data_IF_603400620700
#
_entry.id   IF_603400620700
#
_cell.length_a   1.000
_cell.length_b   1.000
_cell.length_c   1.000
_cell.angle_alpha   90.00
_cell.angle_beta   90.00
_cell.angle_gamma   90.00
#
_symmetry.space_group_name_H-M   'P 1'
#
loop_
_entity.id
_entity.type
_entity.pdbx_description
1 polymer ?
#
# COMPACT_ATOMS: atom_id res chain seq x y z
N UNK A 1 56.08 -62.82 42.10
CA UNK A 1 55.51 -62.53 43.32
C UNK A 1 54.35 -62.47 42.94
N UNK A 2 53.37 -63.01 43.50
CA UNK A 2 51.85 -62.34 44.14
C UNK A 2 50.61 -61.58 42.93
N UNK A 3 49.92 -62.69 42.53
CA UNK A 3 48.32 -62.60 43.02
C UNK A 3 48.03 -60.72 42.89
N UNK A 4 46.74 -60.57 42.67
CA UNK A 4 45.50 -60.86 42.72
C UNK A 4 44.35 -60.21 41.88
N UNK A 5 42.89 -60.84 41.94
CA UNK A 5 41.74 -60.06 41.75
C UNK A 5 41.54 -59.84 40.37
N UNK A 6 40.82 -59.74 39.25
CA UNK A 6 38.90 -60.46 39.48
C UNK A 6 37.71 -59.01 39.75
N UNK A 7 36.97 -59.21 38.84
CA UNK A 7 35.47 -58.88 38.91
C UNK A 7 35.14 -57.46 39.18
N UNK A 8 34.24 -56.69 39.00
CA UNK A 8 32.53 -57.66 38.23
C UNK A 8 32.19 -56.15 37.37
N UNK A 9 31.32 -56.13 36.47
CA UNK A 9 29.86 -56.08 36.62
C UNK A 9 29.29 -55.51 36.46
N UNK A 10 28.10 -55.07 35.91
CA UNK A 10 27.20 -53.72 35.67
C UNK A 10 26.53 -53.71 34.76
N UNK A 11 25.67 -54.52 33.89
CA UNK A 11 24.35 -54.54 32.89
C UNK A 11 23.45 -53.58 33.64
N UNK A 12 22.72 -52.83 32.46
CA UNK A 12 21.75 -52.06 32.74
C UNK A 12 21.19 -50.78 31.80
N UNK A 13 19.97 -50.84 31.54
CA UNK A 13 19.58 -50.71 30.03
C UNK A 13 18.90 -49.89 29.27
N UNK A 14 18.60 -50.17 27.72
CA UNK A 14 18.54 -49.31 26.66
C UNK A 14 17.03 -48.57 27.06
N UNK A 15 16.99 -47.45 26.76
CA UNK A 15 15.56 -46.83 26.28
C UNK A 15 15.85 -45.67 25.22
N UNK A 16 16.02 -46.14 23.83
CA UNK A 16 14.73 -45.47 23.34
C UNK A 16 14.83 -44.02 22.58
N UNK A 17 15.48 -44.20 21.28
CA UNK A 17 14.56 -43.37 20.44
C UNK A 17 14.63 -41.63 20.60
N UNK A 18 15.26 -41.37 20.01
CA UNK A 18 14.83 -39.76 19.44
C UNK A 18 15.35 -39.47 18.01
N UNK A 19 14.20 -39.79 17.17
CA UNK A 19 13.75 -39.02 15.70
C UNK A 19 13.31 -38.38 16.39
N UNK A 20 14.60 -36.94 15.93
CA UNK A 20 13.90 -35.59 16.07
C UNK A 20 13.74 -34.73 14.79
N UNK A 21 12.58 -35.01 13.88
CA UNK A 21 11.49 -34.98 13.08
C UNK A 21 12.11 -33.61 12.79
N UNK A 22 11.89 -32.93 11.92
CA UNK A 22 12.15 -32.08 11.17
C UNK A 22 11.91 -30.66 11.55
N UNK A 23 12.80 -30.01 11.59
CA UNK A 23 12.32 -27.86 11.40
C UNK A 23 12.04 -27.38 10.31
N UNK A 24 11.18 -27.39 10.17
CA UNK A 24 10.05 -26.74 9.35
C UNK A 24 9.15 -25.85 10.39
N UNK A 25 9.93 -25.05 11.02
CA UNK A 25 9.36 -23.75 11.49
C UNK A 25 8.45 -23.05 10.41
N UNK A 26 6.92 -23.29 10.23
CA UNK A 26 5.82 -23.07 9.67
C UNK A 26 5.14 -22.98 10.53
N UNK A 27 4.98 -21.95 11.94
CA UNK A 27 3.88 -21.43 12.73
C UNK A 27 4.12 -19.65 12.02
N UNK A 28 3.45 -19.44 11.17
CA UNK A 28 2.76 -18.01 10.77
C UNK A 28 1.74 -18.22 12.52
N UNK A 29 1.41 -16.91 13.41
CA UNK A 29 0.81 -17.33 13.92
C UNK A 29 -0.67 -16.73 13.88
N UNK A 30 -1.45 -17.92 14.64
CA UNK A 30 -2.82 -18.07 14.67
C UNK A 30 -3.44 -16.59 15.46
N UNK A 31 -3.71 -15.11 14.26
CA UNK A 31 -4.36 -14.39 14.98
C UNK A 31 -5.93 -14.28 14.93
N UNK A 32 -6.69 -14.02 15.78
CA UNK A 32 -8.52 -14.53 15.57
C UNK A 32 -9.32 -13.23 14.53
N UNK A 33 -8.87 -12.34 14.30
CA UNK A 33 -9.25 -11.91 13.27
C UNK A 33 -9.20 -12.80 11.86
N UNK A 34 -8.41 -13.29 12.04
CA UNK A 34 -8.17 -14.21 10.07
C UNK A 34 -9.71 -14.98 10.37
N UNK A 35 -10.05 -15.33 11.45
CA UNK A 35 -11.88 -16.09 11.23
C UNK A 35 -12.96 -14.95 10.95
N UNK A 36 -12.61 -13.52 10.91
CA UNK A 36 -13.74 -12.42 11.03
C UNK A 36 -13.12 -11.90 9.57
N UNK A 37 -12.04 -12.29 8.46
CA UNK A 37 -12.14 -12.31 7.30
C UNK A 37 -12.72 -12.97 6.33
N UNK A 38 -12.81 -12.29 5.06
CA UNK A 38 -14.03 -13.18 3.62
C UNK A 38 -13.19 -14.21 3.26
N UNK A 39 -13.23 -15.21 2.85
CA UNK A 39 -12.91 -16.01 2.03
C UNK A 39 -12.21 -15.54 1.28
N UNK A 40 -12.91 -14.48 0.70
CA UNK A 40 -11.90 -13.30 -0.14
C UNK A 40 -10.23 -12.69 -0.16
N UNK A 41 -11.01 -11.82 1.52
CA UNK A 41 -9.76 -11.65 1.60
C UNK A 41 -8.89 -12.44 2.14
N UNK A 42 -8.49 -13.76 2.61
CA UNK A 42 -7.61 -14.66 3.09
C UNK A 42 -7.22 -15.32 1.98
N UNK A 43 -8.14 -15.36 0.50
CA UNK A 43 -7.17 -15.54 -0.79
C UNK A 43 -6.32 -14.96 -0.73
N UNK A 44 -6.53 -13.51 -0.67
CA UNK A 44 -5.65 -12.45 -1.43
C UNK A 44 -4.14 -12.58 -0.40
N UNK A 45 -4.37 -12.07 1.16
CA UNK A 45 -3.18 -12.37 1.74
C UNK A 45 -2.14 -13.50 1.99
N UNK A 46 -3.04 -15.13 0.99
CA UNK A 46 -2.47 -15.91 0.77
C UNK A 46 -1.51 -15.75 -0.68
N UNK A 47 -2.59 -15.31 -1.49
CA UNK A 47 -1.21 -15.42 -3.00
C UNK A 47 -0.28 -14.31 -3.20
N UNK A 48 -0.51 -12.89 -2.18
CA UNK A 48 -0.13 -11.90 -2.10
C UNK A 48 1.21 -11.78 -0.92
N UNK A 49 2.19 -10.94 -0.83
CA UNK A 49 2.69 -10.27 -0.21
C UNK A 49 2.57 -8.94 -0.53
N UNK A 50 3.02 -7.82 0.18
CA UNK A 50 3.25 -6.70 0.02
C UNK A 50 4.03 -6.04 1.33
N UNK A 51 4.73 -5.11 0.15
CA UNK A 51 5.83 -3.88 0.96
C UNK A 51 5.44 -2.68 1.01
N UNK A 52 5.41 -2.27 2.56
CA UNK A 52 5.04 -0.80 2.95
C UNK A 52 6.11 0.40 1.86
N UNK A 53 7.16 -0.01 1.97
CA UNK A 53 8.26 0.88 2.18
C UNK A 53 8.05 1.07 0.42
N UNK A 54 8.27 -0.13 -0.31
CA UNK A 54 8.25 0.29 -2.05
C UNK A 54 6.91 0.29 -2.82
N UNK A 55 5.65 -0.32 -2.10
CA UNK A 55 4.56 -0.53 -2.54
C UNK A 55 4.36 -1.49 -3.23
N UNK A 56 5.27 -1.83 -3.20
CA UNK A 56 5.50 -3.33 -4.31
C UNK A 56 4.13 -4.26 -3.88
N UNK A 57 3.47 -5.39 -4.65
CA UNK A 57 2.79 -6.20 -4.07
C UNK A 57 3.68 -7.56 -5.33
N UNK A 58 3.83 -8.58 -4.71
CA UNK A 58 4.88 -9.47 -5.16
C UNK A 58 3.86 -10.98 -4.88
N UNK A 59 3.69 -11.85 -5.41
CA UNK A 59 3.51 -12.97 -5.95
C UNK A 59 4.14 -14.58 -4.59
N UNK A 60 3.15 -14.97 -3.99
CA UNK A 60 3.89 -15.84 -2.71
C UNK A 60 3.52 -17.39 -3.19
N UNK A 61 3.11 -17.51 -4.47
CA UNK A 61 2.96 -18.92 -4.96
C UNK A 61 2.91 -19.14 -6.84
N UNK A 62 3.42 -19.79 -6.90
CA UNK A 62 3.22 -20.15 -8.40
C UNK A 62 1.79 -20.10 -9.14
N UNK A 63 1.81 -19.33 -10.20
CA UNK A 63 0.66 -19.16 -10.85
C UNK A 63 0.07 -21.13 -11.83
N UNK A 64 -0.77 -20.81 -12.05
CA UNK A 64 -0.86 -22.21 -13.05
C UNK A 64 -0.41 -21.58 -14.11
N UNK A 65 0.78 -22.84 -14.62
CA UNK A 65 1.55 -22.43 -15.78
C UNK A 65 3.06 -21.78 -15.25
N UNK A 66 3.30 -21.40 -16.77
CA UNK A 66 5.13 -20.58 -16.92
C UNK A 66 4.56 -19.14 -16.43
N UNK A 67 3.21 -18.71 -16.43
CA UNK A 67 2.79 -17.26 -16.20
C UNK A 67 3.47 -16.68 -15.43
N UNK A 68 3.37 -16.91 -14.02
CA UNK A 68 3.34 -16.17 -12.97
C UNK A 68 4.72 -17.02 -11.93
N UNK A 69 5.39 -16.80 -11.16
CA UNK A 69 6.15 -17.30 -10.41
C UNK A 69 6.11 -16.26 -9.08
N UNK A 70 6.36 -17.52 -7.81
CA UNK A 70 6.93 -16.57 -6.65
C UNK A 70 7.46 -15.82 -6.62
N UNK A 71 7.65 -14.61 -5.89
CA UNK A 71 8.40 -13.54 -5.90
C UNK A 71 8.32 -12.59 -7.17
N UNK A 72 7.73 -12.80 -8.21
CA UNK A 72 7.34 -11.74 -9.37
C UNK A 72 6.36 -11.17 -8.51
N UNK A 73 6.50 -9.09 -9.34
CA UNK A 73 5.93 -8.26 -9.19
C UNK A 73 4.39 -8.64 -9.57
N UNK A 74 3.40 -8.39 -8.51
CA UNK A 74 2.33 -8.74 -9.14
C UNK A 74 1.48 -7.22 -9.50
N UNK A 75 0.99 -7.68 -10.46
CA UNK A 75 0.11 -6.18 -11.29
C UNK A 75 0.59 -5.02 -12.20
N UNK A 76 0.16 -4.57 -13.04
CA UNK A 76 0.26 -4.18 -14.15
C UNK A 76 -0.23 -2.46 -13.88
N UNK A 77 0.16 -1.42 -14.63
CA UNK A 77 -0.19 -0.12 -14.63
C UNK A 77 -1.51 -0.35 -15.67
N UNK A 78 -2.63 0.31 -15.48
CA UNK A 78 -3.85 0.54 -16.00
C UNK A 78 -3.61 1.91 -17.02
N UNK A 79 -4.38 2.00 -17.96
CA UNK A 79 -4.38 3.19 -19.12
C UNK A 79 -5.24 4.51 -18.06
N UNK A 80 -5.38 4.24 -17.23
CA UNK A 80 -6.22 5.26 -15.90
C UNK A 80 -4.66 5.68 -15.00
N UNK A 81 -3.39 5.12 -15.05
CA UNK A 81 -2.19 4.91 -14.31
C UNK A 81 -2.42 4.04 -12.67
N UNK A 82 -3.75 3.10 -12.74
CA UNK A 82 -3.37 2.91 -11.61
C UNK A 82 -3.04 1.53 -11.58
N UNK A 83 -2.12 0.62 -10.39
CA UNK A 83 -1.76 -0.15 -10.80
C UNK A 83 -2.62 -1.10 -10.28
N UNK A 84 -3.19 -2.41 -11.46
CA UNK A 84 -3.80 -3.55 -11.02
C UNK A 84 -3.83 -4.77 -10.92
N UNK A 85 -4.10 -5.31 -9.66
CA UNK A 85 -3.69 -6.41 -9.45
C UNK A 85 -5.15 -7.73 -9.31
N UNK A 86 -4.95 -8.92 -10.62
CA UNK A 86 -5.75 -9.81 -10.57
C UNK A 86 -5.54 -11.25 -10.07
N UNK A 87 -6.62 -11.29 -9.22
CA UNK A 87 -6.48 -13.04 -8.38
C UNK A 87 -7.82 -13.26 -8.22
N UNK A 88 -7.31 -14.30 -8.58
CA UNK A 88 -8.95 -15.66 -9.02
C UNK A 88 -9.87 -14.91 -9.95
N UNK A 89 -9.53 -14.05 -10.77
CA UNK A 89 -10.39 -13.74 -12.77
C UNK A 89 -10.71 -12.33 -11.51
N UNK A 90 -10.80 -12.01 -10.47
CA UNK A 90 -11.13 -10.39 -10.00
C UNK A 90 -10.48 -9.91 -9.77
N UNK A 91 -10.05 -8.35 -10.55
CA UNK A 91 -9.50 -7.05 -10.95
C UNK A 91 -9.39 -6.01 -9.40
N UNK A 92 -8.64 -6.10 -8.41
CA UNK A 92 -7.82 -5.10 -7.49
C UNK A 92 -7.05 -4.12 -7.81
N UNK A 93 -7.61 -3.07 -7.49
CA UNK A 93 -6.68 -1.83 -7.33
C UNK A 93 -5.24 -1.89 -6.32
N UNK A 94 -4.04 -1.96 -6.58
CA UNK A 94 -3.21 -1.86 -5.27
C UNK A 94 -3.23 -1.06 -4.38
N UNK A 95 -3.57 0.10 -4.35
CA UNK A 95 -3.84 1.03 -3.58
C UNK A 95 -4.97 0.54 -2.63
N UNK A 96 -5.73 0.09 -2.62
CA UNK A 96 -6.74 -0.13 -1.89
C UNK A 96 -6.51 -2.09 -1.57
N UNK A 97 -5.56 -2.45 -1.94
CA UNK A 97 -5.06 -3.94 -1.52
C UNK A 97 -3.71 -3.83 -0.58
N UNK A 98 -3.55 -2.44 -0.20
CA UNK A 98 -2.13 -1.80 0.34
C UNK A 98 -3.32 -1.70 2.00
N UNK A 99 -4.24 -1.15 1.86
CA UNK A 99 -5.37 -0.68 2.71
C UNK A 99 -5.53 -2.59 3.53
N UNK A 100 -5.46 -3.18 2.67
CA UNK A 100 -6.53 -4.87 3.34
C UNK A 100 -5.12 -5.52 4.01
N UNK A 101 -3.72 -4.96 3.55
CA UNK A 101 -2.69 -5.81 4.34
C UNK A 101 -1.87 -5.16 5.39
N UNK A 102 -2.19 -3.67 5.47
CA UNK A 102 -1.82 -3.21 6.56
C UNK A 102 -2.83 -2.85 7.69
N UNK A 103 -4.20 -3.03 7.16
CA UNK A 103 -5.59 -2.51 8.33
C UNK A 103 -6.24 -4.15 8.53
N UNK A 104 -6.22 -5.07 7.54
CA UNK A 104 -6.70 -6.19 7.74
C UNK A 104 -8.29 -5.88 7.18
N UNK A 105 -8.86 -4.76 6.65
CA UNK A 105 -9.81 -4.41 5.94
C UNK A 105 -10.08 -3.67 4.60
N UNK A 106 -10.55 -3.76 3.55
CA UNK A 106 -10.31 -2.75 2.26
C UNK A 106 -11.07 -1.54 3.07
N UNK A 107 -10.64 -0.64 2.43
CA UNK A 107 -11.18 0.94 2.68
C UNK A 107 -12.29 1.23 2.26
N UNK A 108 -13.57 1.98 3.44
CA UNK A 108 -15.11 2.19 3.27
C UNK A 108 -15.24 2.62 2.36
N UNK A 109 -15.05 4.01 1.47
CA UNK A 109 -14.62 4.55 0.65
C UNK A 109 -13.76 4.33 -0.59
N UNK A 110 -12.65 5.13 -0.21
CA UNK A 110 -11.77 5.34 -1.34
C UNK A 110 -10.32 5.54 -0.63
N UNK A 111 -9.52 5.39 -1.64
CA UNK A 111 -7.56 5.59 -1.05
C UNK A 111 -7.04 6.55 -1.85
N UNK A 112 -6.59 7.38 -1.35
CA UNK A 112 -5.63 8.39 -2.53
C UNK A 112 -4.37 8.41 -2.63
N UNK A 113 -3.84 9.42 -3.47
CA UNK A 113 -2.27 9.02 -3.21
C UNK A 113 -1.96 10.51 -2.72
N UNK A 114 -1.15 10.80 -1.62
CA UNK A 114 -0.72 11.68 -1.04
C UNK A 114 -0.09 13.25 -2.08
N UNK A 115 0.74 12.02 -3.27
CA UNK A 115 1.65 12.58 -3.82
C UNK A 115 0.93 13.24 -5.30
N UNK A 116 -0.24 12.33 -5.34
CA UNK A 116 -1.05 12.61 -6.76
C UNK A 116 -0.77 11.58 -8.01
N UNK A 117 0.65 10.52 -7.80
CA UNK A 117 1.17 9.36 -8.17
C UNK A 117 0.67 8.34 -8.10
N UNK A 118 -0.17 7.70 -9.16
CA UNK A 118 -1.30 6.74 -8.88
C UNK A 118 -0.56 5.70 -8.86
N UNK A 119 0.58 5.30 -9.18
CA UNK A 119 1.84 4.22 -9.50
C UNK A 119 1.99 3.77 -8.12
N UNK A 120 2.42 5.23 -7.37
CA UNK A 120 2.99 5.14 -6.11
C UNK A 120 2.33 4.23 -4.76
N UNK A 121 1.73 3.43 -4.79
CA UNK A 121 1.64 2.55 -3.57
C UNK A 121 2.13 2.42 -2.35
N UNK A 122 3.34 2.92 -2.48
CA UNK A 122 3.82 3.07 -0.76
C UNK A 122 2.51 3.42 0.29
N UNK A 123 2.96 2.68 1.68
CA UNK A 123 1.66 3.18 2.73
C UNK A 123 2.22 4.53 3.04
N UNK A 124 3.18 4.76 3.44
CA UNK A 124 3.16 6.67 3.15
C UNK A 124 2.72 7.19 2.58
N UNK A 125 2.39 6.63 1.58
CA UNK A 125 1.60 7.65 0.15
C UNK A 125 0.43 7.47 0.35
N UNK A 126 -0.31 6.60 0.53
CA UNK A 126 -1.60 6.50 0.92
C UNK A 126 -2.47 6.99 1.89
N UNK A 127 -3.88 7.49 1.46
CA UNK A 127 -4.31 8.23 2.60
C UNK A 127 -5.62 7.33 2.58
N UNK A 128 -6.55 7.00 3.57
CA UNK A 128 -7.96 6.76 4.03
C UNK A 128 -8.66 8.14 3.12
N UNK A 129 -9.12 8.25 2.10
CA UNK A 129 -10.23 9.36 1.28
C UNK A 129 -11.62 9.34 1.69
N UNK A 130 -12.00 10.19 3.03
CA UNK A 130 -13.47 9.80 3.00
C UNK A 130 -14.22 10.53 1.64
N UNK A 131 -15.46 10.10 1.69
CA UNK A 131 -15.86 10.58 0.16
C UNK A 131 -16.35 12.47 -0.08
N UNK A 132 -15.93 12.77 1.04
CA UNK A 132 -16.15 14.30 0.89
C UNK A 132 -15.00 15.26 0.48
N UNK A 133 -13.94 14.43 1.01
CA UNK A 133 -12.60 14.99 0.67
C UNK A 133 -11.94 14.78 -0.99
N UNK A 134 -12.41 13.16 -1.42
CA UNK A 134 -12.20 12.84 -2.62
C UNK A 134 -12.97 13.71 -3.94
N UNK A 135 -14.17 14.35 -3.21
CA UNK A 135 -15.25 14.99 -4.36
C UNK A 135 -14.67 16.48 -4.33
N UNK A 136 -13.82 17.31 -3.19
CA UNK A 136 -13.24 18.15 -3.20
C UNK A 136 -11.76 18.27 -4.21
N UNK A 137 -11.53 16.88 -3.97
CA UNK A 137 -9.92 16.89 -4.68
C UNK A 137 -10.20 16.37 -6.47
N UNK A 138 -11.62 15.96 -6.70
CA UNK A 138 -11.79 15.62 -8.04
C UNK A 138 -12.27 16.55 -8.44
N UNK A 139 -12.17 17.45 -8.29
CA UNK A 139 -11.72 18.87 -9.47
C UNK A 139 -10.81 18.78 -10.54
N UNK A 140 -11.17 17.99 -11.85
CA UNK A 140 -10.77 18.20 -13.25
C UNK A 140 -10.34 17.30 -13.64
N UNK A 141 -11.27 16.60 -13.78
CA UNK A 141 -10.94 15.64 -15.48
C UNK A 141 -10.64 16.23 -16.48
N UNK A 142 -9.19 15.25 -17.29
CA UNK A 142 -8.67 16.59 -18.08
C UNK A 142 -9.37 16.51 -19.15
N UNK A 143 -10.11 17.50 -19.57
CA UNK A 143 -10.19 17.57 -21.00
C UNK A 143 -10.23 18.89 -21.61
N UNK A 144 -9.57 19.86 -20.62
CA UNK A 144 -9.27 21.17 -21.09
C UNK A 144 -8.00 21.92 -20.19
N UNK A 145 -7.68 21.43 -19.28
CA UNK A 145 -6.36 22.28 -18.13
C UNK A 145 -5.11 21.71 -19.13
N UNK A 146 -4.77 23.18 -18.45
CA UNK A 146 -2.93 23.10 -19.11
C UNK A 146 -2.02 22.80 -18.45
N UNK A 147 -2.60 22.58 -16.73
CA UNK A 147 -1.95 21.98 -15.78
C UNK A 147 -2.96 21.02 -15.20
N UNK A 148 -1.56 19.66 -14.34
CA UNK A 148 -1.49 18.44 -14.34
C UNK A 148 -1.87 18.85 -12.56
N UNK A 149 -1.80 19.88 -11.87
CA UNK A 149 -2.05 19.83 -10.78
C UNK A 149 -3.64 20.97 -10.71
N UNK A 150 -4.03 20.40 -9.59
CA UNK A 150 -5.47 21.07 -8.87
C UNK A 150 -5.19 22.83 -8.38
N UNK A 151 -5.93 23.38 -9.30
CA UNK A 151 -5.77 25.02 -8.57
C UNK A 151 -4.50 25.69 -9.03
N UNK A 152 -4.03 25.02 -9.75
CA UNK A 152 -2.48 25.61 -10.39
C UNK A 152 -3.12 26.31 -12.16
N UNK A 153 -3.34 27.38 -12.82
CA UNK A 153 -3.74 27.72 -13.79
C UNK A 153 -2.31 28.30 -15.06
N UNK A 154 -1.86 27.95 -15.64
CA UNK A 154 -1.39 28.62 -16.76
C UNK A 154 -1.82 29.93 -17.00
N UNK A 155 -1.56 30.87 -16.88
CA UNK A 155 -1.47 32.78 -17.34
C UNK A 155 -1.09 32.99 -18.77
N UNK A 156 -1.63 33.09 -19.72
CA UNK A 156 -1.62 33.41 -20.96
C UNK A 156 -1.42 34.43 -21.17
N UNK A 157 -1.07 35.88 -20.68
CA UNK A 157 -0.50 37.11 -20.63
C UNK A 157 0.92 37.13 -20.45
N UNK A 158 1.40 36.69 -18.52
CA UNK A 158 2.62 36.30 -18.18
C UNK A 158 2.93 35.20 -18.52
N UNK A 159 2.70 34.44 -18.92
CA UNK A 159 3.14 32.89 -19.05
C UNK A 159 3.42 32.08 -18.29
N UNK A 160 3.29 32.69 -17.11
CA UNK A 160 3.51 32.20 -15.41
C UNK A 160 2.78 31.26 -14.94
N UNK A 161 2.59 30.49 -13.89
CA UNK A 161 1.82 29.42 -13.04
C UNK A 161 0.91 29.99 -12.50
N UNK A 162 0.10 30.21 -12.13
CA UNK A 162 -0.85 31.11 -11.32
C UNK A 162 -1.64 29.62 -10.33
N UNK A 163 -1.09 29.58 -8.96
CA UNK A 163 -1.75 29.31 -8.04
C UNK A 163 -3.17 29.78 -7.14
N UNK A 164 -4.16 29.40 -7.20
CA UNK A 164 -5.34 29.75 -6.95
C UNK A 164 -5.83 28.68 -5.83
N UNK A 165 -7.09 29.06 -5.25
CA UNK A 165 -7.30 27.82 -4.34
C UNK A 165 -9.07 28.91 -3.79
N UNK A 166 -10.25 27.72 -4.13
CA UNK A 166 -11.70 28.66 -4.07
C UNK A 166 -12.42 27.80 -2.70
N UNK A 167 -12.98 28.56 -2.18
CA UNK A 167 -13.86 27.57 -1.16
C UNK A 167 -15.26 29.03 -1.29
N UNK A 168 -15.65 28.32 -0.52
CA UNK A 168 -17.02 28.88 -0.30
C UNK A 168 -17.77 29.86 -1.70
N UNK A 169 -17.35 29.55 -2.98
CA UNK A 169 -17.33 30.32 -4.07
C UNK A 169 -16.59 31.54 -4.46
N UNK A 170 -15.81 31.71 -3.21
CA UNK A 170 -14.73 33.04 -2.49
C UNK A 170 -13.36 32.23 -3.37
N UNK A 171 -12.89 32.92 -4.68
CA UNK A 171 -11.20 32.69 -5.12
C UNK A 171 -10.03 33.23 -5.02
N UNK A 172 -9.03 33.08 -3.64
CA UNK A 172 -8.02 33.50 -3.36
C UNK A 172 -6.41 32.88 -4.40
N UNK A 173 -6.55 33.81 -5.05
CA UNK A 173 -4.71 34.12 -5.77
C UNK A 173 -3.79 33.73 -4.55
N UNK A 174 -2.95 32.61 -5.06
CA UNK A 174 -2.26 32.35 -3.95
C UNK A 174 -0.91 33.33 -4.73
N UNK A 175 -0.31 33.00 -5.48
CA UNK A 175 0.93 33.41 -6.03
C UNK A 175 0.80 33.26 -7.71
N UNK A 176 2.19 33.89 -8.53
CA UNK A 176 2.48 33.69 -9.75
C UNK A 176 3.81 32.99 -9.77
N UNK A 177 4.18 32.04 -10.32
CA UNK A 177 5.20 31.17 -9.99
C UNK A 177 5.68 30.67 -11.46
N UNK A 178 7.19 30.70 -11.74
CA UNK A 178 7.76 30.59 -13.00
C UNK A 178 7.50 28.82 -13.70
N UNK A 179 7.83 28.20 -12.49
CA UNK A 179 7.21 26.36 -12.84
C UNK A 179 5.84 26.22 -12.40
N UNK A 180 5.50 24.64 -12.70
CA UNK A 180 3.58 24.58 -13.05
C UNK A 180 4.77 23.71 -11.23
N UNK A 181 5.42 23.10 -11.13
CA UNK A 181 5.98 22.20 -9.66
C UNK A 181 5.86 23.45 -8.56
N UNK A 182 6.25 24.33 -8.67
CA UNK A 182 6.18 25.78 -7.64
C UNK A 182 4.82 25.93 -7.02
N UNK A 183 4.17 25.83 -8.54
CA UNK A 183 2.68 27.06 -8.22
C UNK A 183 2.19 25.70 -7.36
N UNK A 184 2.19 24.54 -7.55
CA UNK A 184 1.77 23.25 -6.72
C UNK A 184 1.97 23.16 -5.69
N UNK A 185 3.19 23.83 -4.94
CA UNK A 185 3.54 23.74 -3.92
C UNK A 185 3.05 24.43 -3.31
N UNK A 186 2.78 25.57 -3.84
CA UNK A 186 2.27 27.23 -3.10
C UNK A 186 0.73 26.67 -2.88
N UNK A 187 0.04 26.40 -4.03
CA UNK A 187 -1.21 25.91 -3.67
C UNK A 187 -1.55 24.92 -2.71
N UNK A 188 -0.74 24.02 -2.05
CA UNK A 188 -0.58 22.61 -1.19
C UNK A 188 -0.57 23.34 0.37
N UNK A 189 0.29 24.23 0.05
CA UNK A 189 0.62 24.95 1.06
C UNK A 189 -0.33 26.02 1.74
N UNK A 190 -1.01 26.28 1.16
CA UNK A 190 -2.20 27.62 1.26
C UNK A 190 -3.45 26.35 1.18
N UNK A 191 -3.67 25.53 1.05
CA UNK A 191 -4.34 24.78 1.30
C UNK A 191 -4.35 23.75 2.66
N UNK A 192 -3.29 23.80 2.86
CA UNK A 192 -3.05 23.36 4.46
C UNK A 192 -3.76 24.69 5.21
N UNK A 193 -3.47 25.65 5.01
CA UNK A 193 -4.02 27.11 5.92
C UNK A 193 -5.37 27.17 5.44
N UNK A 194 -5.78 27.19 4.58
CA UNK A 194 -7.03 26.92 4.68
C UNK A 194 -7.96 25.78 5.45
N UNK A 195 -7.24 24.63 5.49
CA UNK A 195 -8.24 23.66 5.81
C UNK A 195 -7.90 23.77 7.60
N UNK A 196 -7.04 24.54 8.01
CA UNK A 196 -6.67 24.85 9.66
C UNK A 196 -7.23 25.95 9.58
N UNK A 197 -7.25 27.21 9.03
CA UNK A 197 -8.34 27.96 9.39
C UNK A 197 -9.78 27.98 9.87
N UNK A 198 -10.30 27.02 9.41
CA UNK A 198 -12.10 26.76 8.77
C UNK A 198 -12.86 25.66 10.18
N UNK A 199 -11.62 24.47 11.13
CA UNK A 199 -11.74 23.82 11.70
C UNK A 199 -12.23 24.84 12.83
N UNK A 200 -13.04 25.53 13.16
CA UNK A 200 -13.59 26.02 14.41
C UNK A 200 -15.31 26.12 13.91
N UNK A 201 -15.87 25.57 14.89
CA UNK A 201 -17.05 25.34 15.27
C UNK A 201 -18.31 26.59 15.02
#
# INVERSE_FOLDING_TARGET
MQAFRADVGGMGPASQGAKGMNQRATTKPSEPWMYMMSDEQRRLLNALDYNPETGEFRWKSNGRGRSRRAGDVAGSAHSRGYVRVKVDGKTYLAHRLAFLFMTGRFPESEADHVNGIRTDNRWSNLRAANASENRCNSAGQPRRRMSRFKGVVREHRSRRWKAQITKDGTTKVVGHFDTEEEAAIAYRDAARTVHREFAKW
#
